data_IF_880312922044
#
_entry.id   IF_880312922044
#
_cell.length_a   1.000
_cell.length_b   1.000
_cell.length_c   1.000
_cell.angle_alpha   90.00
_cell.angle_beta   90.00
_cell.angle_gamma   90.00
#
_symmetry.space_group_name_H-M   'P 1'
#
loop_
_entity.id
_entity.type
_entity.pdbx_description
1 polymer ?
#
# COMPACT_ATOMS: atom_id res chain seq x y z
N UNK A 1 -24.75 -2.10 -15.56
CA UNK A 1 -24.09 -3.05 -16.53
C UNK A 1 -23.19 -2.20 -17.17
N UNK A 2 -21.71 -2.21 -17.02
CA UNK A 2 -20.69 -1.60 -17.35
C UNK A 2 -19.11 -2.24 -16.93
N UNK A 3 -19.12 -3.54 -17.04
CA UNK A 3 -17.75 -4.29 -16.98
C UNK A 3 -16.81 -3.13 -18.09
N UNK A 4 -15.74 -2.93 -17.72
CA UNK A 4 -14.42 -2.19 -18.32
C UNK A 4 -13.03 -3.52 -18.33
N UNK A 5 -12.83 -4.07 -18.69
CA UNK A 5 -11.84 -5.24 -19.38
C UNK A 5 -10.36 -4.45 -19.72
N UNK A 6 -9.51 -4.10 -18.75
CA UNK A 6 -8.79 -3.38 -19.47
C UNK A 6 -7.02 -3.48 -18.49
N UNK A 7 -6.58 -4.43 -18.42
CA UNK A 7 -5.35 -4.99 -18.32
C UNK A 7 -4.78 -6.59 -18.76
N UNK A 8 -4.48 -6.00 -20.10
CA UNK A 8 -3.89 -7.08 -20.83
C UNK A 8 -2.31 -7.23 -20.74
N UNK A 9 -2.45 -8.47 -20.87
CA UNK A 9 -0.59 -9.05 -20.25
C UNK A 9 0.06 -8.34 -21.48
N UNK A 10 1.28 -8.13 -21.22
CA UNK A 10 2.83 -8.57 -21.64
C UNK A 10 3.82 -8.94 -20.91
N UNK A 11 4.23 -9.96 -21.73
CA UNK A 11 5.40 -10.47 -21.36
C UNK A 11 6.99 -9.73 -20.98
N UNK A 12 7.25 -8.55 -20.04
CA UNK A 12 8.94 -7.97 -19.88
C UNK A 12 9.76 -9.24 -19.79
N UNK A 13 10.48 -9.09 -20.84
CA UNK A 13 11.62 -9.95 -21.09
C UNK A 13 12.46 -9.72 -19.42
N UNK A 14 13.14 -10.80 -18.70
CA UNK A 14 13.42 -10.63 -17.71
C UNK A 14 15.01 -9.95 -17.79
N UNK A 15 15.79 -9.31 -17.71
CA UNK A 15 16.94 -9.08 -17.90
C UNK A 15 17.97 -9.94 -16.76
N UNK A 16 18.76 -9.99 -17.74
CA UNK A 16 19.89 -11.21 -16.82
C UNK A 16 21.13 -10.31 -16.45
N UNK A 17 21.15 -10.16 -15.14
CA UNK A 17 22.26 -10.12 -14.77
C UNK A 17 23.03 -11.18 -13.60
N UNK A 18 24.88 -11.02 -13.59
CA UNK A 18 25.08 -12.64 -13.25
C UNK A 18 24.85 -13.17 -11.62
N UNK A 19 25.68 -14.26 -12.16
CA UNK A 19 25.48 -15.35 -11.12
C UNK A 19 26.48 -14.65 -9.79
N UNK A 20 26.34 -14.17 -8.68
CA UNK A 20 27.45 -14.61 -7.81
C UNK A 20 27.21 -15.09 -6.17
N UNK A 21 27.85 -16.10 -5.62
CA UNK A 21 27.69 -17.31 -4.81
C UNK A 21 27.19 -16.74 -3.68
N UNK A 22 25.77 -17.29 -2.97
CA UNK A 22 25.57 -17.17 -1.72
C UNK A 22 26.15 -17.98 -0.76
N UNK A 23 27.10 -17.74 0.25
CA UNK A 23 27.34 -18.88 0.98
C UNK A 23 26.74 -19.12 2.24
N UNK A 24 26.52 -19.90 2.39
CA UNK A 24 25.99 -20.91 3.09
C UNK A 24 25.93 -20.28 4.83
N UNK A 25 24.44 -19.78 5.34
CA UNK A 25 24.63 -19.92 6.86
C UNK A 25 23.16 -20.97 7.62
N UNK A 26 23.66 -21.66 8.02
CA UNK A 26 22.85 -22.47 9.36
C UNK A 26 21.85 -22.29 9.08
N UNK A 27 21.44 -23.72 9.05
CA UNK A 27 20.38 -24.43 9.31
C UNK A 27 19.39 -23.99 10.17
N UNK A 28 18.28 -22.61 10.69
CA UNK A 28 17.87 -22.73 11.53
C UNK A 28 16.02 -23.38 11.29
N UNK A 29 15.52 -24.26 11.82
CA UNK A 29 14.63 -24.74 11.79
C UNK A 29 13.23 -23.87 11.72
N UNK A 30 12.51 -23.50 10.66
CA UNK A 30 11.26 -22.39 10.97
C UNK A 30 10.51 -23.61 11.71
N UNK A 31 9.67 -22.61 12.79
CA UNK A 31 8.91 -22.83 13.37
C UNK A 31 7.49 -21.91 13.00
N UNK A 32 6.15 -22.48 13.46
CA UNK A 32 5.29 -22.50 12.85
C UNK A 32 4.64 -20.92 12.89
N UNK A 33 3.91 -20.19 11.92
CA UNK A 33 3.38 -18.84 11.98
C UNK A 33 2.96 -18.05 13.27
N UNK A 34 2.30 -19.13 14.25
CA UNK A 34 1.38 -19.21 15.32
C UNK A 34 2.24 -18.29 16.48
N UNK A 35 3.51 -19.02 16.27
CA UNK A 35 4.26 -19.02 17.30
C UNK A 35 5.04 -17.39 17.50
N UNK A 36 5.48 -17.08 16.26
CA UNK A 36 5.94 -15.71 16.50
C UNK A 36 5.20 -14.57 16.30
N UNK A 37 4.00 -14.67 15.82
CA UNK A 37 2.62 -13.42 16.20
C UNK A 37 2.44 -13.35 17.74
N UNK A 38 2.70 -14.37 18.34
CA UNK A 38 2.20 -14.56 19.80
C UNK A 38 3.31 -14.09 20.46
N UNK A 39 4.21 -14.36 20.54
CA UNK A 39 5.78 -14.39 21.02
C UNK A 39 5.97 -12.23 20.82
N UNK A 40 5.88 -11.68 19.90
CA UNK A 40 5.47 -10.09 19.91
C UNK A 40 4.10 -9.20 20.87
N UNK A 41 3.90 -10.45 21.54
CA UNK A 41 2.43 -9.54 22.70
C UNK A 41 3.17 -9.81 23.99
N UNK A 42 4.14 -10.42 24.92
CA UNK A 42 4.94 -10.22 25.61
C UNK A 42 5.65 -9.70 25.98
N UNK A 43 5.89 -8.64 25.88
CA UNK A 43 6.96 -7.51 26.57
C UNK A 43 6.78 -6.27 26.22
N UNK A 44 5.78 -5.63 26.74
CA UNK A 44 5.29 -4.51 27.25
C UNK A 44 3.98 -4.12 28.06
N UNK A 45 3.92 -3.66 29.18
CA UNK A 45 2.43 -3.44 29.53
C UNK A 45 2.07 -1.56 29.52
N UNK A 46 1.83 -1.19 28.42
CA UNK A 46 0.78 -0.22 28.27
C UNK A 46 -0.26 -0.32 27.50
N UNK A 47 -1.75 0.24 27.81
CA UNK A 47 -3.23 0.08 26.83
C UNK A 47 -3.69 -1.02 26.21
N UNK A 48 -4.44 -1.46 26.43
CA UNK A 48 -5.36 -2.36 26.49
C UNK A 48 -6.27 -2.01 25.03
N UNK A 49 -6.05 -0.84 24.35
CA UNK A 49 -7.49 -0.52 23.51
C UNK A 49 -6.85 -0.30 22.20
N UNK A 50 -7.36 -1.46 21.51
CA UNK A 50 -7.22 -1.89 19.94
C UNK A 50 -6.00 -2.86 20.02
N UNK A 51 -5.80 -4.29 20.04
CA UNK A 51 -5.20 -4.76 19.55
C UNK A 51 -6.00 -5.33 18.02
N UNK A 52 -5.16 -5.32 16.91
CA UNK A 52 -6.04 -5.65 15.69
C UNK A 52 -6.82 -6.93 15.79
N UNK A 53 -8.29 -7.07 15.40
CA UNK A 53 -8.75 -7.91 15.76
C UNK A 53 -8.58 -9.63 15.08
N UNK A 54 -8.82 -10.47 15.30
CA UNK A 54 -8.60 -11.83 14.44
C UNK A 54 -10.24 -11.87 14.17
N UNK A 55 -9.81 -11.93 12.74
CA UNK A 55 -11.31 -12.87 12.34
C UNK A 55 -11.03 -14.30 11.74
N UNK A 56 -12.69 -15.01 11.71
CA UNK A 56 -12.12 -16.60 11.16
C UNK A 56 -12.91 -16.26 9.57
N UNK A 57 -12.03 -17.16 8.42
CA UNK A 57 -12.56 -17.28 7.39
C UNK A 57 -13.70 -16.61 7.03
N UNK A 58 -14.61 -17.59 7.67
CA UNK A 58 -16.25 -17.62 7.76
C UNK A 58 -16.75 -16.10 7.58
N UNK A 59 -16.34 -15.58 8.62
CA UNK A 59 -16.77 -14.63 9.11
C UNK A 59 -16.40 -13.38 7.55
N UNK A 60 -15.18 -13.43 7.75
CA UNK A 60 -15.36 -12.25 6.48
C UNK A 60 -15.46 -12.64 5.07
N UNK A 61 -15.88 -14.55 4.64
CA UNK A 61 -16.86 -14.70 3.47
C UNK A 61 -17.74 -14.21 3.96
N UNK A 62 -18.29 -14.39 4.95
CA UNK A 62 -20.13 -13.78 5.58
C UNK A 62 -20.41 -12.25 4.74
N UNK A 63 -19.24 -11.46 5.26
CA UNK A 63 -19.28 -10.07 5.11
C UNK A 63 -19.30 -9.42 4.09
N UNK A 64 -18.33 -10.66 3.26
CA UNK A 64 -18.51 -10.14 1.77
C UNK A 64 -19.29 -10.72 0.87
N UNK A 65 -20.11 -11.68 1.44
CA UNK A 65 -20.91 -12.40 0.79
C UNK A 65 -20.23 -13.30 -0.48
N UNK A 66 -19.29 -13.73 -0.06
CA UNK A 66 -17.94 -15.32 -0.50
C UNK A 66 -17.21 -14.79 -1.26
N UNK A 67 -17.09 -13.27 -1.08
CA UNK A 67 -16.40 -12.80 -1.70
C UNK A 67 -16.24 -12.43 -3.45
N UNK A 68 -18.08 -11.88 -3.67
CA UNK A 68 -18.56 -12.21 -4.41
C UNK A 68 -17.82 -10.74 -5.26
N UNK A 69 -17.76 -11.53 -6.80
CA UNK A 69 -17.68 -9.72 -8.10
C UNK A 69 -18.32 -8.41 -7.67
N UNK A 70 -19.31 -8.49 -7.42
CA UNK A 70 -20.39 -7.34 -7.12
C UNK A 70 -19.58 -6.67 -5.32
N UNK A 71 -19.26 -7.05 -4.53
CA UNK A 71 -18.23 -6.61 -3.26
C UNK A 71 -17.42 -6.45 -4.29
N UNK A 72 -16.45 -6.53 -4.98
CA UNK A 72 -15.06 -6.66 -4.90
C UNK A 72 -14.72 -4.84 -5.58
N UNK A 73 -14.19 -3.90 -4.93
CA UNK A 73 -13.99 -2.71 -5.27
C UNK A 73 -12.41 -1.93 -5.68
N UNK A 74 -11.55 -3.49 -5.30
CA UNK A 74 -9.95 -3.10 -6.36
C UNK A 74 -9.89 -4.30 -6.10
N UNK A 75 -8.61 -4.66 -7.44
CA UNK A 75 -7.95 -5.87 -7.70
C UNK A 75 -6.55 -5.64 -8.70
N UNK A 76 -5.33 -5.84 -7.79
CA UNK A 76 -3.98 -5.55 -8.28
C UNK A 76 -3.11 -6.72 -7.93
N UNK A 77 -2.26 -6.13 -8.17
CA UNK A 77 -0.71 -6.98 -7.99
C UNK A 77 -0.37 -7.41 -6.57
N UNK A 78 -1.16 -7.16 -5.03
CA UNK A 78 -1.37 -7.38 -4.05
C UNK A 78 -2.85 -7.92 -3.45
N UNK A 79 -3.51 -8.82 -4.70
CA UNK A 79 -5.19 -9.24 -4.96
C UNK A 79 -5.94 -8.57 -4.66
N UNK A 80 -7.33 -9.22 -4.03
CA UNK A 80 -8.22 -8.79 -4.47
C UNK A 80 -9.32 -7.34 -3.14
N UNK A 81 -9.69 -6.84 -3.31
CA UNK A 81 -9.90 -5.80 -1.97
C UNK A 81 -11.58 -5.97 -2.14
N UNK A 82 -12.78 -6.22 -1.51
CA UNK A 82 -13.90 -6.39 -1.42
C UNK A 82 -14.36 -5.76 -0.22
N UNK A 83 -15.36 -4.96 -0.40
CA UNK A 83 -16.19 -4.61 0.45
C UNK A 83 -17.04 -5.61 1.48
N UNK A 84 -16.85 -5.32 2.67
CA UNK A 84 -17.95 -6.02 3.67
C UNK A 84 -18.79 -5.04 4.85
N UNK A 85 -19.78 -5.82 5.17
CA UNK A 85 -20.56 -5.42 6.00
C UNK A 85 -20.56 -6.62 7.37
N UNK A 86 -19.78 -6.53 8.76
CA UNK A 86 -19.79 -7.23 9.52
C UNK A 86 -20.72 -7.39 10.53
N UNK A 87 -20.88 -8.42 10.96
CA UNK A 87 -21.90 -8.73 12.29
C UNK A 87 -22.18 -7.88 13.12
N UNK A 88 -21.83 -7.17 13.49
CA UNK A 88 -21.42 -5.72 14.14
C UNK A 88 -22.05 -4.61 13.36
N UNK A 89 -22.39 -4.77 12.16
CA UNK A 89 -23.12 -3.72 11.19
C UNK A 89 -21.64 -2.88 10.53
N UNK A 90 -20.72 -2.80 11.04
CA UNK A 90 -19.40 -1.87 10.76
C UNK A 90 -19.42 -2.20 9.05
N UNK A 91 -19.28 -1.34 8.14
CA UNK A 91 -19.15 -1.27 6.98
C UNK A 91 -17.13 -1.52 7.00
N UNK A 92 -16.05 -2.23 5.89
CA UNK A 92 -15.43 -2.55 6.05
C UNK A 92 -14.71 -2.75 4.78
N UNK A 93 -13.38 -3.13 4.77
CA UNK A 93 -12.63 -3.26 2.99
C UNK A 93 -11.44 -4.28 3.64
N UNK A 94 -12.00 -5.63 2.81
CA UNK A 94 -11.49 -6.79 3.23
C UNK A 94 -10.32 -7.04 1.68
N UNK A 95 -9.19 -6.65 1.90
CA UNK A 95 -8.26 -7.55 1.51
C UNK A 95 -7.94 -8.68 1.12
N UNK A 96 -8.32 -9.99 0.44
CA UNK A 96 -7.71 -10.72 0.26
C UNK A 96 -6.57 -10.68 -0.65
N UNK A 97 -5.13 -11.20 -0.01
CA UNK A 97 -3.71 -11.05 -0.60
C UNK A 97 -3.59 -12.36 -1.80
N UNK A 98 -2.90 -12.29 -2.72
CA UNK A 98 -3.01 -13.49 -3.65
C UNK A 98 -2.07 -14.83 -2.93
N UNK A 99 -2.51 -16.00 -3.05
CA UNK A 99 -2.14 -17.00 -2.46
C UNK A 99 -0.87 -17.53 -3.25
N UNK A 100 -0.78 -17.05 -4.72
CA UNK A 100 0.77 -17.10 -5.60
C UNK A 100 1.59 -17.08 -4.89
N UNK A 101 2.67 -17.11 -4.04
CA UNK A 101 3.86 -17.27 -3.98
C UNK A 101 3.88 -16.44 -2.41
N UNK A 102 5.71 -16.69 -2.24
CA UNK A 102 5.84 -16.24 -0.55
C UNK A 102 6.19 -14.70 -0.63
N UNK A 103 5.73 -13.95 -1.81
CA UNK A 103 5.36 -12.33 -1.50
C UNK A 103 4.58 -12.01 -1.33
N UNK A 104 3.12 -12.87 -0.66
CA UNK A 104 2.05 -11.81 -0.52
C UNK A 104 2.04 -12.77 1.24
N UNK A 105 2.62 -13.35 1.19
CA UNK A 105 3.05 -13.59 2.65
C UNK A 105 4.19 -12.37 3.65
N UNK A 106 4.70 -12.32 2.87
CA UNK A 106 6.02 -11.29 3.23
C UNK A 106 4.83 -9.95 3.57
N UNK A 107 4.00 -9.56 2.28
CA UNK A 107 3.38 -8.61 2.12
C UNK A 107 2.30 -8.45 3.34
N UNK A 108 1.92 -9.66 3.81
CA UNK A 108 0.82 -9.38 5.03
C UNK A 108 1.48 -9.40 6.51
N UNK A 109 2.33 -10.41 6.23
CA UNK A 109 3.01 -9.73 7.84
C UNK A 109 3.68 -8.35 8.08
N UNK A 110 4.29 -7.88 6.88
CA UNK A 110 4.62 -6.14 7.15
C UNK A 110 3.39 -5.62 7.39
N UNK A 111 2.61 -5.66 6.42
CA UNK A 111 1.45 -4.83 6.78
C UNK A 111 0.52 -5.25 7.95
N UNK A 112 0.11 -5.97 8.77
CA UNK A 112 -0.07 -6.55 10.22
C UNK A 112 0.65 -5.32 10.56
N UNK A 113 2.41 -6.14 10.68
CA UNK A 113 3.44 -5.55 11.68
C UNK A 113 3.49 -4.20 12.38
N UNK A 114 3.48 -3.17 10.74
CA UNK A 114 2.91 -1.75 10.18
C UNK A 114 2.05 -0.98 10.70
N UNK A 115 0.63 -1.31 10.68
CA UNK A 115 -0.61 -0.77 10.97
C UNK A 115 -0.90 -1.45 12.80
N UNK A 116 -0.04 -2.67 13.24
CA UNK A 116 -0.37 -2.39 14.74
C UNK A 116 0.45 -2.25 15.70
N UNK A 117 1.43 -0.90 14.99
CA UNK A 117 2.36 -0.28 15.59
C UNK A 117 2.06 1.59 15.05
N UNK A 118 1.56 1.54 14.02
CA UNK A 118 1.60 2.63 13.53
C UNK A 118 -0.26 3.45 13.70
N UNK A 119 -0.32 4.44 14.14
CA UNK A 119 -1.65 4.99 14.27
C UNK A 119 -1.90 6.71 13.66
N UNK A 120 -2.06 7.16 12.68
CA UNK A 120 -2.31 8.31 12.57
C UNK A 120 -3.71 8.66 11.87
N UNK A 121 -4.16 10.21 11.74
CA UNK A 121 -5.71 10.15 11.01
C UNK A 121 -5.35 10.35 9.73
N UNK A 122 -3.80 10.48 8.97
CA UNK A 122 -3.89 10.25 7.10
C UNK A 122 -2.95 9.02 7.24
N UNK A 123 -3.49 7.81 7.93
CA UNK A 123 -2.91 6.50 7.45
C UNK A 123 -4.54 5.47 7.84
N UNK A 124 -4.65 4.93 6.55
CA UNK A 124 -5.86 3.79 6.81
C UNK A 124 -5.61 2.84 8.04
N UNK A 125 -6.90 2.99 8.89
CA UNK A 125 -6.51 1.94 10.14
C UNK A 125 -7.06 0.39 9.58
N UNK A 126 -6.12 -0.61 10.30
CA UNK A 126 -6.03 -1.70 10.35
C UNK A 126 -7.08 -1.85 11.73
N UNK A 127 -8.04 -2.78 11.42
CA UNK A 127 -9.33 -2.89 12.05
C UNK A 127 -9.12 -4.52 12.12
N UNK A 128 -8.34 -5.32 11.73
CA UNK A 128 -7.87 -6.81 11.97
C UNK A 128 -7.30 -7.95 11.08
N UNK A 129 -7.44 -8.80 11.07
CA UNK A 129 -6.58 -9.78 10.06
C UNK A 129 -7.23 -11.21 10.15
N UNK A 130 -7.50 -11.96 9.04
CA UNK A 130 -7.09 -13.34 9.17
C UNK A 130 -6.19 -14.50 8.37
N UNK A 131 -5.70 -15.17 9.09
CA UNK A 131 -4.59 -15.92 8.86
C UNK A 131 -5.20 -17.52 8.94
N UNK A 132 -6.10 -18.23 8.57
CA UNK A 132 -6.58 -19.75 9.03
C UNK A 132 -6.03 -20.37 7.58
N UNK A 133 -5.01 -20.96 7.76
CA UNK A 133 -4.64 -22.12 7.01
C UNK A 133 -3.99 -21.18 6.21
N UNK A 134 -4.17 -21.43 5.06
CA UNK A 134 -3.28 -20.25 3.49
C UNK A 134 -4.02 -19.14 3.21
N UNK A 135 -5.03 -18.56 4.36
CA UNK A 135 -5.88 -17.55 4.27
C UNK A 135 -4.97 -16.47 4.52
N UNK A 136 -4.53 -15.60 4.11
CA UNK A 136 -4.50 -13.98 3.83
C UNK A 136 -5.32 -12.95 3.57
N UNK A 137 -5.99 -12.41 5.00
CA UNK A 137 -6.45 -11.74 4.89
C UNK A 137 -6.94 -10.17 5.50
N UNK A 138 -6.90 -9.00 5.28
CA UNK A 138 -6.66 -8.24 5.77
C UNK A 138 -7.97 -7.00 6.24
N UNK A 139 -8.25 -6.51 7.09
CA UNK A 139 -9.55 -5.54 7.55
C UNK A 139 -9.56 -4.38 7.33
N UNK A 140 -9.56 -3.48 6.78
CA UNK A 140 -9.86 -2.02 7.32
C UNK A 140 -11.09 -1.70 7.11
N UNK A 141 -10.55 -0.19 7.73
CA UNK A 141 -11.78 0.81 7.15
C UNK A 141 -12.28 1.25 6.40
N UNK A 142 -13.33 0.97 6.02
CA UNK A 142 -13.96 1.55 4.89
C UNK A 142 -13.51 2.85 4.01
N UNK A 143 -13.09 3.23 3.06
CA UNK A 143 -12.82 4.49 2.38
C UNK A 143 -13.59 4.55 1.72
N UNK A 144 -15.10 5.27 1.42
CA UNK A 144 -16.07 5.23 0.44
C UNK A 144 -16.03 5.81 -0.92
N UNK A 145 -14.87 7.35 -0.67
CA UNK A 145 -14.50 7.40 -2.25
C UNK A 145 -13.64 7.35 -2.71
N UNK A 146 -13.14 6.07 -2.36
CA UNK A 146 -12.00 5.22 -3.28
C UNK A 146 -10.71 5.91 -3.29
N UNK A 147 -9.65 5.31 -4.20
CA UNK A 147 -8.55 5.89 -4.56
C UNK A 147 -8.48 7.77 -5.20
N UNK A 148 -7.52 8.34 -4.60
CA UNK A 148 -7.16 9.74 -5.78
C UNK A 148 -7.07 9.50 -7.17
N UNK A 149 -6.51 8.11 -7.23
CA UNK A 149 -6.11 7.88 -8.59
C UNK A 149 -7.78 8.03 -9.61
N UNK A 150 -8.45 7.09 -9.38
CA UNK A 150 -9.90 7.14 -10.05
C UNK A 150 -10.27 9.01 -9.75
N UNK A 151 -10.50 9.61 -9.25
CA UNK A 151 -10.72 10.91 -9.26
C UNK A 151 -9.67 12.25 -10.03
N UNK A 152 -8.69 11.53 -10.01
CA UNK A 152 -8.02 12.28 -11.64
C UNK A 152 -7.86 11.89 -12.67
N UNK A 153 -7.81 10.62 -12.86
CA UNK A 153 -7.75 10.04 -14.01
C UNK A 153 -9.09 9.19 -14.88
N UNK A 154 -10.33 8.59 -13.88
CA UNK A 154 -11.48 8.47 -14.39
C UNK A 154 -12.59 9.07 -14.11
N UNK A 155 -12.65 10.08 -13.98
CA UNK A 155 -13.75 10.42 -13.69
C UNK A 155 -15.24 10.33 -14.20
N UNK A 156 -16.04 9.67 -13.44
CA UNK A 156 -17.48 9.46 -13.62
C UNK A 156 -18.50 10.70 -14.87
N UNK A 157 -19.00 10.11 -15.95
CA UNK A 157 -19.08 11.29 -16.61
C UNK A 157 -20.32 12.11 -16.20
N UNK A 158 -20.18 13.51 -15.92
CA UNK A 158 -20.84 14.54 -15.65
C UNK A 158 -20.21 15.00 -13.93
N UNK A 159 -19.51 14.36 -13.98
CA UNK A 159 -18.73 14.72 -12.76
C UNK A 159 -17.86 15.88 -12.83
N UNK A 160 -18.54 16.86 -12.28
CA UNK A 160 -16.71 17.67 -11.88
C UNK A 160 -15.46 17.51 -11.40
N UNK A 161 -14.36 17.51 -12.08
CA UNK A 161 -13.25 17.42 -12.08
C UNK A 161 -12.65 17.84 -10.12
N UNK A 162 -12.05 17.44 -9.61
CA UNK A 162 -11.76 18.11 -7.77
C UNK A 162 -11.06 19.10 -7.71
N UNK A 163 -11.59 20.38 -7.33
CA UNK A 163 -11.46 21.31 -7.33
C UNK A 163 -9.94 21.86 -6.95
N UNK A 164 -9.24 22.69 -6.87
CA UNK A 164 -7.91 23.20 -6.12
C UNK A 164 -7.60 23.32 -5.06
N UNK A 165 -8.49 23.53 -4.22
CA UNK A 165 -8.52 23.60 -2.68
C UNK A 165 -8.84 22.10 -2.10
N UNK A 166 -9.44 21.53 -3.00
CA UNK A 166 -9.91 19.87 -2.22
C UNK A 166 -8.02 19.35 -2.68
N UNK A 167 -7.47 19.16 -3.99
CA UNK A 167 -6.57 18.94 -4.50
C UNK A 167 -5.61 19.23 -3.18
N UNK A 168 -5.22 20.58 -2.67
CA UNK A 168 -4.21 20.67 -2.12
C UNK A 168 -4.24 20.13 -0.45
N UNK A 169 -5.68 20.42 -0.12
CA UNK A 169 -6.01 19.34 1.03
C UNK A 169 -5.82 17.80 0.74
N UNK A 170 -5.66 17.20 -0.04
CA UNK A 170 -5.50 15.75 0.03
C UNK A 170 -3.93 15.58 -0.07
N UNK A 171 -3.59 16.88 -0.68
CA UNK A 171 -1.92 16.91 -1.23
C UNK A 171 -1.47 17.17 0.92
N UNK A 172 -1.74 18.00 1.24
CA UNK A 172 -1.65 18.19 2.89
C UNK A 172 -1.64 17.19 3.78
N UNK A 173 -2.61 16.35 3.32
CA UNK A 173 -3.13 15.39 4.63
C UNK A 173 -1.97 14.09 4.14
N UNK A 174 -1.51 13.68 2.88
CA UNK A 174 -1.13 12.62 2.39
C UNK A 174 0.45 13.07 2.85
N UNK A 175 1.06 14.14 2.87
CA UNK A 175 2.00 14.93 3.32
C UNK A 175 2.47 14.41 5.00
N UNK A 176 1.27 15.14 5.47
CA UNK A 176 1.22 15.01 7.22
C UNK A 176 1.52 13.17 6.99
N UNK A 177 0.72 12.57 6.76
CA UNK A 177 1.11 11.51 6.97
C UNK A 177 2.69 10.63 6.61
N UNK A 178 2.89 11.21 5.56
CA UNK A 178 4.74 10.82 5.07
C UNK A 178 5.71 11.32 6.44
N UNK A 179 5.45 12.71 6.90
CA UNK A 179 5.69 13.21 7.71
C UNK A 179 5.78 12.54 9.13
N UNK A 180 4.73 12.22 9.49
CA UNK A 180 4.57 11.38 10.79
C UNK A 180 5.20 9.63 10.39
N UNK A 181 5.63 9.10 9.57
CA UNK A 181 5.90 7.68 9.39
C UNK A 181 7.48 8.03 9.64
N UNK A 182 7.89 9.33 8.47
CA UNK A 182 9.30 9.83 8.71
C UNK A 182 10.23 10.19 9.81
N UNK A 183 9.43 10.94 10.79
CA UNK A 183 10.09 11.49 11.86
C UNK A 183 9.43 11.18 13.27
N UNK A 184 8.07 11.07 13.13
CA UNK A 184 7.15 10.78 14.85
C UNK A 184 7.18 9.22 15.13
N UNK A 185 7.26 8.17 13.55
CA UNK A 185 7.11 6.73 14.03
C UNK A 185 8.73 6.53 15.02
N UNK A 186 8.96 5.10 15.54
CA UNK A 186 10.01 5.02 15.99
C UNK A 186 9.98 3.61 16.41
N UNK A 187 10.59 2.94 15.55
CA UNK A 187 11.62 3.55 14.66
C UNK A 187 11.26 3.99 13.54
N UNK A 188 11.76 5.17 12.58
CA UNK A 188 11.15 6.03 11.76
C UNK A 188 10.85 4.54 10.32
N UNK A 189 9.49 5.07 9.34
CA UNK A 189 9.50 4.13 8.41
C UNK A 189 9.47 4.64 7.15
N UNK A 190 10.05 3.79 6.06
CA UNK A 190 10.25 4.31 4.89
C UNK A 190 8.86 3.12 3.76
N UNK A 191 8.10 4.49 3.59
CA UNK A 191 6.73 3.82 2.83
C UNK A 191 6.64 2.85 1.85
N UNK A 192 7.83 3.50 0.84
CA UNK A 192 8.36 2.64 -0.41
C UNK A 192 7.32 2.92 -1.31
N UNK A 193 6.13 2.86 -1.31
CA UNK A 193 4.83 3.06 -2.32
C UNK A 193 3.99 4.05 -2.62
N UNK A 194 4.74 5.22 -2.39
CA UNK A 194 4.08 6.76 -2.44
C UNK A 194 3.54 7.01 -4.35
N UNK A 195 2.07 6.58 -4.56
CA UNK A 195 1.11 6.66 -5.56
C UNK A 195 -0.07 7.07 -5.14
N UNK A 196 -1.00 7.60 -6.26
CA UNK A 196 -1.96 7.86 -6.36
C UNK A 196 -3.21 7.29 -5.87
N UNK A 197 -3.04 5.93 -6.25
CA UNK A 197 -3.51 4.94 -6.33
C UNK A 197 -3.24 4.17 -4.47
N UNK A 198 -2.72 4.88 -3.81
CA UNK A 198 -2.37 4.30 -2.33
C UNK A 198 -2.86 5.70 -1.84
N UNK A 199 -3.52 6.75 -2.22
CA UNK A 199 -4.04 7.69 -1.18
C UNK A 199 -5.62 7.36 -1.18
N UNK A 200 -6.00 6.75 -0.49
CA UNK A 200 -7.47 6.51 -0.49
C UNK A 200 -8.10 7.49 0.45
N UNK A 201 -9.30 7.96 0.11
CA UNK A 201 -10.33 9.03 0.23
C UNK A 201 -11.71 9.18 1.51
N UNK A 202 -11.89 9.35 2.24
CA UNK A 202 -13.02 9.60 3.35
C UNK A 202 -14.08 10.54 3.07
N UNK A 203 -15.15 10.53 3.60
CA UNK A 203 -16.18 11.47 3.89
C UNK A 203 -15.26 12.61 3.75
N UNK A 204 -15.55 13.88 2.99
CA UNK A 204 -14.96 15.17 2.86
C UNK A 204 -14.00 15.25 2.10
N UNK A 205 -13.44 14.02 1.49
CA UNK A 205 -11.93 13.83 0.71
C UNK A 205 -10.80 13.85 1.60
N UNK A 206 -11.36 13.67 2.63
CA UNK A 206 -10.00 12.98 3.81
C UNK A 206 -9.14 12.34 3.72
N UNK A 207 -7.85 12.55 3.32
CA UNK A 207 -6.67 11.64 2.62
C UNK A 207 -6.09 10.32 3.48
N UNK A 208 -6.11 9.58 3.32
CA UNK A 208 -5.27 8.38 4.11
C UNK A 208 -4.14 7.63 2.82
N UNK A 209 -3.25 7.43 3.66
CA UNK A 209 -2.36 6.67 3.20
C UNK A 209 -2.56 5.01 2.97
N UNK A 210 -2.78 4.05 2.27
CA UNK A 210 -3.08 2.59 2.22
C UNK A 210 -1.95 1.81 1.78
N UNK A 211 -2.10 0.44 1.79
CA UNK A 211 -1.30 -0.76 1.08
C UNK A 211 0.43 -0.30 2.10
N UNK A 212 0.65 -0.72 3.00
CA UNK A 212 1.96 -0.73 3.42
C UNK A 212 2.56 -1.96 3.73
N UNK A 213 2.60 -3.26 2.28
CA UNK A 213 2.81 -4.24 2.32
C UNK A 213 4.65 -4.01 1.55
N UNK A 214 4.59 -2.96 1.24
CA UNK A 214 6.12 -2.93 0.81
C UNK A 214 7.21 -2.00 2.00
N UNK A 215 6.74 -1.52 2.78
CA UNK A 215 6.95 -0.15 4.26
C UNK A 215 7.97 -0.57 4.17
N UNK A 216 9.20 -0.70 4.96
CA UNK A 216 10.37 -0.79 5.68
C UNK A 216 10.71 0.10 6.80
N UNK A 217 11.19 -0.17 7.72
CA UNK A 217 12.04 0.41 8.96
C UNK A 217 12.68 0.71 8.32
N UNK A 218 13.43 2.52 8.64
CA UNK A 218 14.32 3.12 8.42
C UNK A 218 15.55 2.93 8.68
N UNK A 219 16.84 3.48 8.26
CA UNK A 219 17.85 3.12 9.00
C UNK A 219 17.87 3.42 9.96
N UNK A 220 18.60 2.43 11.17
CA UNK A 220 19.09 2.32 12.47
C UNK A 220 20.39 2.91 12.79
N UNK A 221 20.82 3.30 13.69
CA UNK A 221 22.14 3.65 14.29
C UNK A 221 22.79 4.96 13.37
N UNK A 222 24.11 4.45 12.87
CA UNK A 222 24.71 4.91 12.13
C UNK A 222 24.78 4.89 10.69
N UNK A 223 23.62 4.40 10.25
CA UNK A 223 23.25 3.81 8.75
C UNK A 223 22.50 4.97 8.22
N UNK A 224 23.38 5.83 6.91
CA UNK A 224 22.33 6.40 5.77
C UNK A 224 21.50 5.62 5.06
N UNK A 225 21.21 4.60 5.07
CA UNK A 225 20.06 4.01 3.71
C UNK A 225 19.70 2.42 4.00
N UNK A 226 18.81 2.09 4.04
CA UNK A 226 18.13 0.27 3.90
C UNK A 226 18.41 0.00 2.24
N UNK A 227 19.72 -1.13 2.47
CA UNK A 227 20.32 -1.70 1.17
C UNK A 227 18.95 -2.81 1.18
N UNK A 228 18.05 -2.78 -0.19
CA UNK A 228 17.41 -3.39 -0.26
C UNK A 228 17.42 -3.97 -1.81
N UNK A 229 16.28 -4.38 -2.14
CA UNK A 229 15.89 -5.24 -3.24
C UNK A 229 15.21 -3.91 -3.86
N UNK A 230 15.16 -3.53 -5.33
CA UNK A 230 14.05 -2.34 -5.75
C UNK A 230 13.34 -2.59 -6.35
N UNK A 231 11.68 -2.00 -5.31
CA UNK A 231 10.49 -2.46 -5.51
C UNK A 231 9.47 -1.03 -5.30
N UNK A 232 8.75 -0.50 -5.77
CA UNK A 232 7.79 0.26 -5.46
C UNK A 232 7.18 0.65 -7.16
N UNK A 233 6.14 1.09 -7.38
CA UNK A 233 5.02 1.35 -9.31
C UNK A 233 6.20 2.18 -9.38
N UNK A 234 6.67 1.89 -10.92
CA UNK A 234 7.19 2.27 -12.47
C UNK A 234 6.66 3.44 -12.27
N UNK A 235 7.41 4.55 -12.62
CA UNK A 235 7.03 6.25 -12.88
C UNK A 235 6.84 6.62 -11.42
N UNK A 236 6.69 6.47 -10.09
CA UNK A 236 6.73 6.83 -9.29
C UNK A 236 8.20 6.68 -8.37
N UNK A 237 8.89 5.94 -8.90
CA UNK A 237 10.18 5.13 -8.07
C UNK A 237 11.25 6.39 -8.60
N UNK A 238 12.29 6.69 -7.09
CA UNK A 238 13.28 7.65 -7.42
C UNK A 238 14.50 7.13 -8.07
N UNK A 239 15.21 7.89 -8.70
CA UNK A 239 16.21 7.25 -9.46
C UNK A 239 17.47 6.64 -9.20
N UNK A 240 17.99 7.56 -7.83
CA UNK A 240 18.93 7.23 -7.44
C UNK A 240 18.84 5.77 -7.02
N UNK A 241 17.45 5.82 -5.72
CA UNK A 241 16.96 4.24 -5.17
C UNK A 241 17.17 3.21 -6.68
N UNK A 242 16.12 3.79 -7.80
CA UNK A 242 16.22 2.83 -9.05
C UNK A 242 17.70 2.18 -9.50
N UNK A 243 18.53 2.94 -8.93
CA UNK A 243 19.88 2.80 -9.74
C UNK A 243 20.72 1.89 -9.10
N UNK A 244 20.35 2.33 -7.73
CA UNK A 244 21.32 1.93 -6.27
C UNK A 244 21.09 0.89 -5.05
N UNK A 245 19.58 0.93 -5.47
CA UNK A 245 19.08 -0.12 -4.14
C UNK A 245 19.13 0.44 -2.54
N UNK A 246 19.78 1.77 -2.62
CA UNK A 246 19.70 2.19 -1.63
C UNK A 246 18.07 2.96 -1.11
N UNK A 247 17.48 2.71 -0.04
CA UNK A 247 16.17 3.00 -0.18
C UNK A 247 16.21 4.01 1.40
N UNK A 248 15.78 5.58 1.16
CA UNK A 248 15.84 6.20 2.39
C UNK A 248 14.38 6.61 2.01
N UNK A 249 13.67 8.15 3.08
CA UNK A 249 13.01 8.63 3.18
C UNK A 249 13.02 9.43 2.02
N UNK A 250 14.27 10.01 1.59
CA UNK A 250 14.16 11.13 0.21
C UNK A 250 13.39 10.28 -0.72
N UNK A 251 13.62 8.70 -1.27
CA UNK A 251 12.88 7.93 -2.13
C UNK A 251 11.30 8.05 -2.11
N UNK A 252 10.66 8.32 -0.69
CA UNK A 252 9.13 8.69 -0.84
C UNK A 252 9.07 9.83 -1.05
N UNK A 253 9.62 11.08 -0.95
CA UNK A 253 9.56 12.35 -1.01
C UNK A 253 9.75 12.35 -2.67
N UNK A 254 10.37 12.05 -3.67
CA UNK A 254 10.39 12.22 -4.95
C UNK A 254 9.15 11.79 -5.62
N UNK A 255 8.72 10.19 -4.69
CA UNK A 255 7.00 9.69 -5.22
C UNK A 255 6.10 10.78 -4.96
N UNK A 256 5.88 11.19 -3.74
CA UNK A 256 5.17 12.34 -3.82
C UNK A 256 5.20 13.66 -4.21
N UNK A 257 6.52 13.93 -5.07
CA UNK A 257 6.43 15.11 -5.92
C UNK A 257 5.87 14.89 -7.05
N UNK A 258 6.02 13.35 -7.77
CA UNK A 258 4.80 12.45 -8.75
C UNK A 258 3.12 12.93 -8.43
N UNK A 259 2.92 12.41 -7.42
CA UNK A 259 1.57 12.32 -6.82
C UNK A 259 0.94 14.33 -7.06
N UNK A 260 2.11 15.18 -6.59
CA UNK A 260 1.70 16.77 -6.65
C UNK A 260 1.98 16.95 -8.01
N UNK A 261 2.44 16.46 -8.71
CA UNK A 261 2.46 16.68 -10.19
C UNK A 261 1.19 15.93 -10.76
N UNK A 262 0.61 15.20 -10.42
CA UNK A 262 -0.22 14.12 -11.39
C UNK A 262 -1.48 15.42 -10.18
N UNK A 263 -1.68 15.68 -9.17
CA UNK A 263 -2.59 16.73 -8.38
C UNK A 263 -2.44 17.78 -9.71
N UNK A 264 -1.64 18.62 -9.97
CA UNK A 264 -1.55 20.03 -10.83
C UNK A 264 -2.14 19.36 -11.82
N UNK A 265 -1.68 18.60 -12.62
CA UNK A 265 -1.64 18.56 -14.21
C UNK A 265 -2.57 17.75 -14.80
N UNK A 266 -3.45 17.08 -13.76
CA UNK A 266 -4.51 15.98 -13.85
C UNK A 266 -3.93 14.48 -14.64
N UNK A 267 -2.32 14.75 -15.06
CA UNK A 267 -2.05 13.49 -16.19
C UNK A 267 -1.47 12.36 -15.17
N UNK A 268 -1.46 11.17 -15.83
CA UNK A 268 -0.64 10.22 -15.08
C UNK A 268 0.72 9.98 -14.94
N UNK A 269 1.23 9.84 -14.08
CA UNK A 269 2.41 9.47 -13.89
C UNK A 269 3.44 8.64 -15.35
N UNK A 270 3.23 7.88 -16.10
CA UNK A 270 3.12 7.52 -16.56
C UNK A 270 2.00 7.38 -17.85
N UNK A 271 2.63 8.00 -19.00
CA UNK A 271 0.67 8.53 -19.91
C UNK A 271 1.86 8.04 -21.16
N UNK A 272 0.81 6.78 -21.32
CA UNK A 272 1.50 6.21 -23.23
C UNK A 272 0.64 6.99 -24.21
N UNK A 273 -0.61 7.34 -24.00
CA UNK A 273 -1.13 8.87 -25.17
C UNK A 273 -0.79 9.94 -25.72
N UNK A 274 0.71 10.42 -24.58
CA UNK A 274 1.65 11.08 -25.29
C UNK A 274 2.71 11.08 -26.84
N UNK A 275 2.39 9.79 -27.52
CA UNK A 275 3.58 9.28 -28.22
C UNK A 275 4.47 8.88 -28.13
N UNK A 276 5.18 9.26 -26.78
CA UNK A 276 6.35 7.73 -26.10
C UNK A 276 5.70 7.88 -24.97
N UNK A 277 6.12 6.80 -24.17
CA UNK A 277 5.79 6.13 -23.27
C UNK A 277 7.11 7.49 -22.26
N UNK A 278 6.41 8.76 -21.73
CA UNK A 278 6.94 9.83 -21.32
C UNK A 278 6.97 9.47 -20.20
N UNK A 279 7.62 9.66 -18.68
CA UNK A 279 7.22 10.11 -17.12
C UNK A 279 7.13 11.61 -17.70
N UNK A 280 6.04 11.64 -16.36
CA UNK A 280 5.21 12.95 -16.33
C UNK A 280 6.39 13.95 -15.55
N UNK A 281 7.43 13.55 -15.18
CA UNK A 281 8.75 14.18 -14.36
C UNK A 281 9.71 14.73 -15.70
N UNK A 282 9.43 13.98 -16.81
CA UNK A 282 10.38 14.10 -17.88
C UNK A 282 9.29 15.40 -19.21
N UNK A 283 8.31 15.42 -18.92
CA UNK A 283 7.49 16.11 -19.60
C UNK A 283 6.92 17.65 -19.20
N UNK A 284 6.91 18.11 -17.34
CA UNK A 284 7.20 18.88 -16.96
C UNK A 284 8.68 19.71 -16.69
N UNK A 285 9.39 18.97 -16.65
CA UNK A 285 10.78 19.78 -16.23
C UNK A 285 11.39 20.53 -17.79
N UNK A 286 11.08 20.15 -19.03
CA UNK A 286 11.14 20.68 -20.27
C UNK A 286 10.34 20.80 -21.26
#
# INVERSE_FOLDING_TARGET
>A
MGYCPCFGFRKGKKLKGDTDEEKDVGKTTIRKPEENVAQLSSEDGTNAENKAQTFTFRELATATKNFRTDSCIGEGGFGAVYKGKLGSGQVVAVKKLDQTGLQGEKEFLVEVLMLSLLRHPNLVSLSGYCAEGEQRLLVYEFMPLGCLADHLHYPPPGKEPLDWNTRMMIAAGAARGLEYLHHEADPPVIYRDVKSANILLGEGFFPKLSDFGLAKFGPTGDRSHVSTRVMGTHGYCAPEYAKSGKLTAKSDIYSFGVVLLELITGHKAIDSNLGREKHLVEHVLL
#
